data_IF_831068727076
#
_entry.id   IF_831068727076
#
_cell.length_a   1.000
_cell.length_b   1.000
_cell.length_c   1.000
_cell.angle_alpha   90.00
_cell.angle_beta   90.00
_cell.angle_gamma   90.00
#
_symmetry.space_group_name_H-M   'P 1'
#
loop_
_entity.id
_entity.type
_entity.pdbx_description
1 polymer ?
#
# COMPACT_ATOMS: atom_id res chain seq x y z
N UNK A 1 75.41 55.80 26.33
CA UNK A 1 76.33 56.11 25.90
C UNK A 1 77.36 55.12 25.77
N UNK A 2 77.76 55.02 24.36
CA UNK A 2 78.99 53.94 23.37
C UNK A 2 77.56 52.73 22.89
N UNK A 3 77.77 52.45 21.63
CA UNK A 3 78.52 52.35 20.22
C UNK A 3 78.51 51.02 20.73
N UNK A 4 78.43 50.40 19.13
CA UNK A 4 78.60 50.36 17.60
C UNK A 4 77.99 49.77 16.95
N UNK A 5 77.52 49.50 15.04
CA UNK A 5 77.77 48.70 13.86
C UNK A 5 78.45 47.73 14.14
N UNK A 6 77.61 46.56 13.22
CA UNK A 6 78.13 46.51 12.17
C UNK A 6 76.87 45.99 10.89
N UNK A 7 76.64 46.17 9.57
CA UNK A 7 76.16 45.74 9.10
C UNK A 7 76.61 44.01 8.25
N UNK A 8 75.84 43.04 7.71
CA UNK A 8 75.54 42.36 5.92
C UNK A 8 75.08 41.86 6.36
N UNK A 9 74.52 41.70 4.99
CA UNK A 9 74.11 40.93 4.04
C UNK A 9 72.71 39.59 3.91
N UNK A 10 71.26 39.71 3.21
CA UNK A 10 71.28 39.09 2.07
C UNK A 10 70.06 37.89 2.47
N UNK A 11 68.96 38.06 1.92
CA UNK A 11 67.90 37.48 1.45
C UNK A 11 67.17 36.47 1.61
N UNK A 12 65.81 36.74 1.13
CA UNK A 12 64.78 35.95 1.11
C UNK A 12 64.21 34.49 1.82
N UNK A 13 63.38 35.01 2.54
CA UNK A 13 62.28 33.32 2.44
C UNK A 13 60.68 34.51 2.90
N UNK A 14 60.14 34.70 1.70
CA UNK A 14 59.12 35.34 1.83
C UNK A 14 57.80 34.96 0.78
N UNK A 15 58.04 33.41 0.59
CA UNK A 15 57.14 32.75 -0.40
C UNK A 15 56.84 31.62 0.03
N UNK A 16 55.30 31.46 1.54
CA UNK A 16 54.85 30.64 2.10
C UNK A 16 53.78 30.25 2.53
N UNK A 17 53.37 31.56 2.22
CA UNK A 17 51.89 32.27 2.71
C UNK A 17 50.59 32.12 1.46
N UNK A 18 51.06 32.15 0.21
CA UNK A 18 50.41 32.57 -0.72
C UNK A 18 49.88 31.05 -1.85
N UNK A 19 49.88 30.20 -1.26
CA UNK A 19 49.60 28.98 -1.47
C UNK A 19 48.76 27.64 -1.43
N UNK A 20 48.40 28.16 -0.06
CA UNK A 20 47.23 27.50 1.03
C UNK A 20 46.05 28.50 0.94
N UNK A 21 45.64 29.18 -0.21
CA UNK A 21 44.23 30.29 0.10
C UNK A 21 43.82 29.55 -1.38
N UNK A 22 44.37 29.32 -2.32
CA UNK A 22 43.85 28.75 -3.38
C UNK A 22 43.50 27.37 -3.52
N UNK A 23 44.25 26.78 -3.00
CA UNK A 23 43.97 25.19 -2.86
C UNK A 23 42.46 25.17 -2.39
N UNK A 24 41.67 26.11 -1.45
CA UNK A 24 40.07 25.90 -0.12
C UNK A 24 39.29 26.09 -0.98
N UNK A 25 39.31 26.71 -2.29
CA UNK A 25 38.25 27.24 -2.89
C UNK A 25 38.07 26.37 -4.32
N UNK A 26 39.12 25.37 -4.85
CA UNK A 26 38.49 24.67 -5.71
C UNK A 26 38.04 23.35 -5.75
N UNK A 27 38.12 22.62 -3.89
CA UNK A 27 37.14 21.67 -3.20
C UNK A 27 35.96 21.91 -2.79
N UNK A 28 35.31 22.89 -3.29
CA UNK A 28 33.76 23.31 -2.80
C UNK A 28 33.02 23.39 -4.65
N UNK A 29 33.23 23.29 -5.19
CA UNK A 29 32.57 23.47 -7.13
C UNK A 29 32.34 21.56 -7.08
N UNK A 30 33.21 20.26 -6.76
CA UNK A 30 33.67 19.31 -7.72
C UNK A 30 32.66 18.52 -6.60
N UNK A 31 31.80 19.04 -5.91
CA UNK A 31 30.70 17.20 -5.38
C UNK A 31 29.31 17.52 -5.44
N UNK A 32 28.53 18.49 -6.41
CA UNK A 32 27.18 18.46 -6.74
C UNK A 32 27.06 17.46 -8.58
N UNK A 33 27.39 16.49 -8.58
CA UNK A 33 27.50 15.53 -9.56
C UNK A 33 26.75 14.26 -9.26
N UNK A 34 26.39 13.59 -7.95
CA UNK A 34 25.95 12.58 -7.54
C UNK A 34 24.31 13.23 -7.20
N UNK A 35 23.61 13.29 -8.11
CA UNK A 35 22.11 13.52 -8.03
C UNK A 35 21.61 12.40 -8.36
N UNK A 36 21.47 11.23 -7.45
CA UNK A 36 20.69 10.09 -7.57
C UNK A 36 19.95 10.10 -9.19
N UNK A 37 20.26 8.98 -9.48
CA UNK A 37 19.58 8.26 -10.54
C UNK A 37 17.96 7.60 -9.72
N UNK A 38 17.71 8.13 -9.11
CA UNK A 38 15.98 7.35 -8.70
C UNK A 38 15.54 6.67 -9.78
N UNK A 39 16.23 5.69 -10.44
CA UNK A 39 15.36 4.49 -11.46
C UNK A 39 14.02 4.28 -9.96
N UNK A 40 12.98 5.37 -10.26
CA UNK A 40 11.96 5.07 -9.94
C UNK A 40 11.35 3.70 -11.44
N UNK A 41 11.83 2.21 -11.32
CA UNK A 41 11.28 1.37 -12.09
C UNK A 41 9.28 1.48 -12.00
N UNK A 42 8.41 2.20 -12.89
CA UNK A 42 7.56 2.25 -13.13
C UNK A 42 7.06 0.66 -13.36
N UNK A 43 6.65 0.32 -12.27
CA UNK A 43 5.75 -1.33 -12.06
C UNK A 43 4.29 -1.16 -13.26
N UNK A 44 4.54 -1.68 -14.27
CA UNK A 44 2.99 -1.81 -14.86
C UNK A 44 2.94 -3.37 -13.76
N UNK A 45 2.10 -2.85 -12.98
CA UNK A 45 1.54 -4.18 -12.30
C UNK A 45 0.20 -4.67 -12.64
N UNK A 46 0.03 -5.83 -14.09
CA UNK A 46 -0.50 -6.33 -14.77
C UNK A 46 -1.49 -7.14 -13.77
N UNK A 47 -2.76 -7.48 -13.70
CA UNK A 47 -3.50 -8.06 -12.53
C UNK A 47 -3.44 -9.84 -13.51
N UNK A 48 -2.89 -10.69 -12.22
CA UNK A 48 -2.74 -12.37 -12.67
C UNK A 48 -3.68 -12.38 -13.96
N UNK A 49 -3.36 -12.43 -14.86
CA UNK A 49 -4.75 -13.12 -16.10
C UNK A 49 -5.14 -14.44 -15.43
N UNK A 50 -6.03 -14.27 -14.90
CA UNK A 50 -7.40 -15.29 -14.69
C UNK A 50 -8.39 -15.21 -16.35
N UNK A 51 -7.93 -15.97 -17.27
CA UNK A 51 -8.67 -16.41 -18.40
C UNK A 51 -9.87 -17.40 -17.97
N UNK A 52 -11.17 -16.12 -17.38
CA UNK A 52 -12.71 -16.88 -17.53
C UNK A 52 -13.19 -17.15 -18.88
N UNK A 53 -12.63 -18.96 -18.92
CA UNK A 53 -13.72 -19.33 -20.14
C UNK A 53 -15.04 -19.19 -20.13
N UNK A 54 -15.72 -17.69 -20.32
CA UNK A 54 -17.04 -18.32 -19.70
C UNK A 54 -17.88 -19.00 -20.94
N UNK A 55 -18.45 -19.52 -20.41
CA UNK A 55 -19.14 -20.60 -21.26
C UNK A 55 -20.76 -20.37 -21.31
N UNK A 56 -21.22 -20.33 -22.64
CA UNK A 56 -22.01 -19.28 -23.25
C UNK A 56 -23.54 -19.57 -22.64
N UNK A 57 -23.55 -20.04 -21.30
CA UNK A 57 -25.11 -20.68 -20.36
C UNK A 57 -25.92 -19.37 -20.42
N UNK A 58 -24.91 -17.84 -19.91
CA UNK A 58 -26.10 -16.46 -19.50
C UNK A 58 -26.60 -15.87 -20.18
N UNK A 59 -27.36 -16.75 -20.93
CA UNK A 59 -28.53 -15.47 -21.64
C UNK A 59 -29.51 -15.04 -21.71
N UNK A 60 -30.06 -15.69 -20.49
CA UNK A 60 -31.61 -15.27 -19.89
C UNK A 60 -31.59 -14.74 -18.29
N UNK A 61 -30.54 -14.64 -17.46
CA UNK A 61 -30.45 -13.19 -16.65
C UNK A 61 -31.01 -12.06 -16.49
N UNK A 62 -31.91 -11.64 -15.83
CA UNK A 62 -32.04 -10.17 -15.51
C UNK A 62 -31.07 -9.97 -14.61
N UNK A 63 -30.81 -8.18 -15.92
CA UNK A 63 -29.13 -7.42 -15.82
C UNK A 63 -28.57 -6.87 -14.37
N UNK A 64 -29.89 -7.39 -13.20
CA UNK A 64 -29.45 -7.13 -11.83
C UNK A 64 -28.50 -8.41 -11.50
N UNK A 65 -28.35 -8.99 -11.73
CA UNK A 65 -27.78 -10.42 -11.40
C UNK A 65 -26.07 -10.46 -12.13
N UNK A 66 -26.21 -10.06 -13.25
CA UNK A 66 -24.35 -10.01 -13.41
C UNK A 66 -23.94 -9.07 -12.89
N UNK A 67 -23.85 -9.27 -11.78
CA UNK A 67 -22.67 -8.15 -10.92
C UNK A 67 -21.06 -8.63 -11.88
N UNK A 68 -20.62 -8.29 -12.55
CA UNK A 68 -19.07 -8.96 -13.76
C UNK A 68 -18.29 -8.44 -12.54
N UNK A 69 -16.97 -8.57 -12.09
CA UNK A 69 -16.45 -7.97 -11.60
C UNK A 69 -15.90 -7.32 -12.31
N UNK A 70 -15.37 -6.04 -12.19
CA UNK A 70 -14.92 -4.99 -12.93
C UNK A 70 -14.93 -3.61 -12.21
N UNK A 71 -14.89 -2.39 -13.09
CA UNK A 71 -14.96 -1.14 -13.07
C UNK A 71 -16.71 -0.94 -13.27
N UNK A 72 -17.54 -0.47 -11.32
CA UNK A 72 -18.78 -0.65 -11.92
C UNK A 72 -19.40 1.07 -11.35
N UNK A 73 -18.43 1.71 -10.62
CA UNK A 73 -19.08 2.73 -10.28
C UNK A 73 -17.73 3.73 -9.92
N UNK A 74 -18.20 5.08 -9.88
CA UNK A 74 -17.05 6.04 -9.39
C UNK A 74 -17.44 6.24 -7.95
N UNK A 75 -16.99 5.74 -6.69
CA UNK A 75 -17.13 6.11 -5.51
C UNK A 75 -16.65 7.64 -5.07
N UNK A 76 -17.36 8.05 -4.00
CA UNK A 76 -16.96 9.45 -3.37
C UNK A 76 -16.48 9.54 -1.72
N UNK A 77 -15.47 9.93 -1.66
CA UNK A 77 -14.83 10.02 0.27
C UNK A 77 -16.74 10.38 0.87
N UNK A 78 -16.43 9.52 2.36
CA UNK A 78 -15.80 8.51 2.60
C UNK A 78 -15.85 7.29 1.72
N UNK A 79 -14.77 6.55 1.80
CA UNK A 79 -14.13 4.90 1.84
C UNK A 79 -14.13 4.36 3.03
N UNK A 80 -15.05 3.33 3.26
CA UNK A 80 -14.71 2.43 4.20
C UNK A 80 -15.15 0.88 3.92
N UNK A 81 -14.37 0.10 4.65
CA UNK A 81 -14.39 -1.49 4.43
C UNK A 81 -14.24 -1.67 5.64
N UNK A 82 -14.44 -2.47 6.68
CA UNK A 82 -14.49 -3.57 7.66
C UNK A 82 -14.68 -4.94 7.84
N UNK A 83 -14.87 -5.54 6.05
CA UNK A 83 -15.56 -6.92 5.81
C UNK A 83 -16.45 -7.72 6.56
N UNK A 84 -17.20 -6.99 8.02
CA UNK A 84 -17.75 -7.49 8.84
C UNK A 84 -19.60 -8.15 8.23
N UNK A 85 -19.70 -7.62 6.98
CA UNK A 85 -21.32 -8.11 5.77
C UNK A 85 -20.74 -9.10 5.37
N UNK A 86 -19.01 -9.36 4.45
CA UNK A 86 -18.92 -10.19 3.63
C UNK A 86 -18.48 -11.92 4.21
N UNK A 87 -18.53 -12.55 3.68
CA UNK A 87 -17.62 -14.19 3.32
C UNK A 87 -17.70 -14.43 1.73
N UNK A 88 -16.01 -14.95 1.80
CA UNK A 88 -15.48 -15.86 0.94
C UNK A 88 -15.50 -14.11 -0.09
N UNK A 89 -15.94 -13.56 -0.95
CA UNK A 89 -15.14 -12.57 -1.79
C UNK A 89 -15.65 -11.25 -1.64
N UNK A 90 -14.58 -10.32 -1.66
CA UNK A 90 -15.23 -8.87 -1.22
C UNK A 90 -16.02 -8.63 -2.05
N UNK A 91 -16.84 -6.91 -1.51
CA UNK A 91 -17.44 -6.47 -2.00
C UNK A 91 -17.60 -5.87 -3.51
N UNK A 92 -18.39 -6.37 -4.69
CA UNK A 92 -17.87 -5.64 -5.80
C UNK A 92 -18.66 -4.09 -6.11
N UNK A 93 -19.07 -3.48 -5.60
CA UNK A 93 -19.69 -2.59 -5.43
C UNK A 93 -18.40 -1.07 -4.40
N UNK A 94 -17.15 -1.93 -3.79
CA UNK A 94 -16.52 -1.55 -3.16
C UNK A 94 -15.16 -1.72 -3.85
N UNK A 95 -15.07 -3.16 -4.58
CA UNK A 95 -14.12 -3.87 -5.09
C UNK A 95 -14.04 -4.01 -6.45
N UNK A 96 -12.76 -4.38 -7.29
CA UNK A 96 -12.86 -4.42 -8.90
C UNK A 96 -12.58 -5.86 -9.33
N UNK A 97 -11.64 -6.41 -8.23
CA UNK A 97 -10.87 -7.72 -8.74
C UNK A 97 -12.05 -8.50 -6.85
N UNK A 98 -11.73 -10.05 -7.31
CA UNK A 98 -12.19 -10.96 -6.10
C UNK A 98 -11.12 -11.80 -6.06
N UNK A 99 -9.85 -11.41 -5.92
CA UNK A 99 -8.55 -12.56 -5.61
C UNK A 99 -8.47 -12.71 -4.23
N UNK A 100 -8.40 -12.12 -3.38
CA UNK A 100 -8.33 -11.55 -1.71
C UNK A 100 -9.66 -12.13 -0.86
N UNK A 101 -9.65 -13.31 -0.05
CA UNK A 101 -10.46 -14.22 0.28
C UNK A 101 -11.18 -13.74 1.86
N UNK A 102 -12.21 -13.24 1.73
CA UNK A 102 -13.33 -12.75 3.12
C UNK A 102 -13.47 -13.71 3.99
N UNK A 103 -12.92 -13.75 5.29
CA UNK A 103 -12.86 -15.09 6.08
C UNK A 103 -12.72 -14.95 7.70
N UNK A 104 -13.10 -15.37 8.97
CA UNK A 104 -13.37 -15.00 10.06
C UNK A 104 -11.95 -16.06 10.26
N UNK A 105 -11.48 -17.06 10.15
CA UNK A 105 -10.77 -18.12 10.16
C UNK A 105 -9.06 -17.87 10.89
N UNK A 106 -8.45 -17.18 9.35
CA UNK A 106 -7.14 -17.25 9.21
C UNK A 106 -6.33 -16.19 10.03
N UNK A 107 -7.23 -15.30 10.60
CA UNK A 107 -6.42 -14.25 11.47
C UNK A 107 -7.72 -14.81 13.21
N UNK A 108 -7.21 -15.04 14.14
CA UNK A 108 -7.95 -15.40 15.31
C UNK A 108 -7.80 -14.03 15.78
N UNK A 109 -6.97 -13.62 16.01
CA UNK A 109 -6.98 -11.73 16.72
C UNK A 109 -7.69 -10.73 15.64
N UNK A 110 -7.75 -11.24 14.30
CA UNK A 110 -8.57 -9.64 14.03
C UNK A 110 -9.43 -9.12 14.71
N UNK A 111 -9.55 -7.42 14.30
CA UNK A 111 -10.24 -6.65 15.05
C UNK A 111 -11.38 -6.28 14.86
N UNK A 112 -11.86 -7.24 13.54
CA UNK A 112 -13.31 -7.77 13.21
C UNK A 112 -13.92 -8.97 13.44
N UNK A 113 -15.54 -9.14 13.27
CA UNK A 113 -15.53 -10.51 12.46
C UNK A 113 -15.65 -11.38 11.08
N UNK A 114 -15.20 -10.65 10.57
CA UNK A 114 -14.24 -11.07 9.23
C UNK A 114 -13.21 -9.95 8.49
N UNK A 115 -12.17 -10.57 7.99
CA UNK A 115 -10.71 -9.89 7.16
C UNK A 115 -10.50 -10.70 5.87
N UNK A 116 -10.20 -9.52 5.46
CA UNK A 116 -9.29 -9.59 3.87
C UNK A 116 -7.73 -10.45 4.09
N UNK A 117 -8.00 -11.76 3.13
CA UNK A 117 -6.65 -12.50 3.35
C UNK A 117 -6.24 -12.98 2.15
N UNK A 118 -4.72 -12.54 1.87
CA UNK A 118 -4.25 -12.66 0.19
C UNK A 118 -3.45 -14.13 0.98
N UNK A 119 -3.82 -15.11 0.46
CA UNK A 119 -3.35 -16.66 0.18
C UNK A 119 -2.75 -17.17 -0.84
N UNK A 120 -2.56 -16.51 -1.86
CA UNK A 120 -2.23 -17.39 -3.03
C UNK A 120 -2.74 -17.77 -3.74
N UNK A 121 -4.27 -18.04 -3.51
CA UNK A 121 -5.18 -18.72 -4.36
C UNK A 121 -5.72 -18.17 -5.15
N UNK A 122 -6.41 -18.66 -6.14
CA UNK A 122 -7.24 -18.12 -6.83
C UNK A 122 -8.61 -18.03 -6.63
N UNK A 123 -9.57 -17.64 -6.97
CA UNK A 123 -10.90 -17.73 -6.45
C UNK A 123 -11.45 -18.94 -6.63
N UNK A 124 -10.97 -19.86 -7.33
CA UNK A 124 -11.60 -21.18 -6.94
C UNK A 124 -10.80 -21.92 -6.06
N UNK A 125 -9.69 -21.16 -5.03
CA UNK A 125 -9.04 -22.15 -4.19
C UNK A 125 -7.62 -23.12 -4.63
N UNK A 126 -7.27 -22.35 -5.89
CA UNK A 126 -6.50 -23.19 -6.77
C UNK A 126 -4.91 -22.20 -6.53
N UNK A 127 -3.84 -22.75 -6.70
CA UNK A 127 -2.89 -21.73 -6.75
C UNK A 127 -3.16 -21.65 -8.27
N UNK A 128 -2.54 -19.96 -8.57
CA UNK A 128 -2.52 -19.52 -9.86
C UNK A 128 -1.51 -20.19 -10.87
N UNK A 129 -0.32 -20.71 -10.46
CA UNK A 129 0.46 -21.27 -10.92
C UNK A 129 1.32 -22.84 -10.25
N UNK A 130 1.93 -23.28 -10.71
CA UNK A 130 2.87 -24.69 -10.47
C UNK A 130 3.55 -24.07 -9.33
N UNK A 131 3.38 -24.41 -7.79
CA UNK A 131 4.20 -24.26 -6.74
C UNK A 131 5.64 -24.98 -6.78
N UNK A 132 6.36 -23.51 -6.17
CA UNK A 132 7.72 -23.31 -6.33
C UNK A 132 8.39 -22.69 -4.94
N UNK A 133 8.97 -22.97 -4.16
CA UNK A 133 9.77 -23.13 -3.26
C UNK A 133 10.92 -21.67 -3.79
N UNK A 134 11.32 -21.82 -4.80
CA UNK A 134 12.59 -21.07 -5.12
C UNK A 134 12.04 -20.05 -6.13
N UNK A 135 10.97 -19.46 -6.44
CA UNK A 135 10.08 -18.54 -7.15
C UNK A 135 9.12 -17.49 -6.22
N UNK A 136 9.21 -16.30 -6.58
CA UNK A 136 8.29 -15.57 -6.05
C UNK A 136 7.59 -14.60 -6.59
N UNK A 137 6.00 -13.68 -6.47
CA UNK A 137 5.08 -13.90 -7.82
C UNK A 137 4.58 -12.51 -7.02
N UNK A 138 4.01 -11.54 -7.37
CA UNK A 138 2.96 -11.16 -7.10
C UNK A 138 1.70 -11.84 -7.31
N UNK A 139 0.97 -12.40 -6.24
CA UNK A 139 -0.20 -13.11 -5.98
C UNK A 139 -1.36 -12.37 -6.23
N UNK A 140 -2.44 -12.30 -4.94
CA UNK A 140 -3.50 -11.88 -5.20
C UNK A 140 -3.51 -9.72 -4.93
N UNK A 141 -4.22 -9.50 -5.36
CA UNK A 141 -4.78 -8.18 -5.14
C UNK A 141 -6.19 -7.68 -5.05
N UNK A 142 -6.32 -6.66 -4.37
CA UNK A 142 -7.46 -5.99 -3.74
C UNK A 142 -7.40 -4.56 -4.84
N UNK A 143 -7.86 -4.51 -5.50
CA UNK A 143 -7.71 -3.16 -6.26
C UNK A 143 -9.50 -2.71 -5.77
N UNK A 144 -9.42 -1.19 -6.02
CA UNK A 144 -10.33 -0.35 -5.23
C UNK A 144 -11.41 -0.39 -6.39
N UNK A 145 -12.78 0.09 -6.37
CA UNK A 145 -13.49 0.50 -7.50
C UNK A 145 -13.14 2.04 -7.47
N UNK A 146 -13.08 2.81 -8.97
CA UNK A 146 -12.84 4.32 -8.83
C UNK A 146 -13.31 4.81 -7.81
N UNK A 147 -12.69 5.69 -7.39
CA UNK A 147 -12.53 7.43 -6.40
C UNK A 147 -12.38 8.36 -6.49
N UNK A 148 -13.65 9.12 -6.67
CA UNK A 148 -13.02 10.79 -6.90
C UNK A 148 -13.00 11.07 -6.08
N UNK A 149 -11.60 12.02 -6.70
CA UNK A 149 -10.71 12.49 -5.82
C UNK A 149 -10.59 13.61 -6.48
N UNK A 150 -10.88 14.21 -7.81
CA UNK A 150 -10.80 15.34 -8.24
C UNK A 150 -11.74 16.53 -7.22
N UNK A 151 -12.66 16.47 -7.23
CA UNK A 151 -13.98 17.37 -6.78
C UNK A 151 -14.80 16.72 -6.17
N UNK A 152 -15.16 17.27 -4.86
CA UNK A 152 -16.19 17.09 -3.96
C UNK A 152 -17.55 18.18 -4.21
N UNK A 153 -19.05 17.61 -3.96
CA UNK A 153 -20.03 18.35 -4.14
C UNK A 153 -20.58 19.17 -2.61
N UNK A 154 -20.77 19.92 -2.39
CA UNK A 154 -21.40 20.98 -0.65
C UNK A 154 -22.97 21.20 -1.55
N UNK A 155 -23.69 20.96 -1.68
CA UNK A 155 -25.17 21.59 -1.87
C UNK A 155 -25.11 21.35 -3.60
N UNK A 156 -25.72 22.41 -3.87
CA UNK A 156 -25.72 22.38 -5.54
C UNK A 156 -24.11 22.83 -5.87
N UNK A 157 -23.21 22.94 -5.16
CA UNK A 157 -21.72 23.60 -5.81
C UNK A 157 -20.67 22.48 -5.33
N UNK A 158 -19.64 22.50 -6.62
CA UNK A 158 -18.82 21.79 -6.92
C UNK A 158 -17.30 22.19 -6.38
N UNK A 159 -16.66 21.48 -5.69
CA UNK A 159 -15.36 21.92 -5.23
C UNK A 159 -14.21 21.22 -5.51
N UNK A 160 -13.07 21.70 -6.03
CA UNK A 160 -12.09 20.60 -6.02
C UNK A 160 -11.59 20.24 -4.55
N UNK A 161 -11.10 18.72 -4.74
CA UNK A 161 -10.14 18.81 -3.61
C UNK A 161 -8.51 19.52 -3.56
N UNK A 162 -7.85 19.35 -2.62
CA UNK A 162 -6.83 19.96 -2.78
C UNK A 162 -5.91 18.86 -1.36
N UNK A 163 -4.46 19.33 -2.15
CA UNK A 163 -3.47 18.63 -1.03
C UNK A 163 -3.60 19.33 0.32
N UNK A 164 -4.15 20.14 0.97
CA UNK A 164 -4.76 20.86 2.02
C UNK A 164 -5.64 20.49 3.06
N UNK A 165 -6.36 19.60 1.96
CA UNK A 165 -7.46 18.82 2.40
C UNK A 165 -7.36 17.65 3.14
N UNK A 166 -5.96 17.20 3.63
CA UNK A 166 -6.12 16.09 4.87
C UNK A 166 -6.41 14.89 4.46
N UNK A 167 -5.88 14.15 2.73
CA UNK A 167 -6.79 12.82 2.22
C UNK A 167 -5.97 11.85 2.82
N UNK A 168 -6.54 11.09 3.60
CA UNK A 168 -5.49 9.87 4.22
C UNK A 168 -6.27 8.58 3.52
N UNK A 169 -5.49 7.70 3.10
CA UNK A 169 -5.80 6.20 3.24
C UNK A 169 -5.20 5.68 4.59
N UNK A 170 -5.96 5.33 5.56
CA UNK A 170 -5.57 4.01 6.74
C UNK A 170 -6.42 2.98 6.77
N UNK A 171 -5.58 1.97 7.40
CA UNK A 171 -5.83 0.52 6.72
C UNK A 171 -4.74 -0.40 8.26
N UNK A 172 -5.63 -1.30 8.58
CA UNK A 172 -5.02 -2.45 9.30
C UNK A 172 -4.12 -3.49 8.83
N UNK A 173 -2.89 -3.83 8.77
CA UNK A 173 -2.23 -5.05 8.58
C UNK A 173 -1.45 -5.93 9.30
N UNK A 174 -1.70 -7.03 8.98
CA UNK A 174 -0.68 -8.35 9.74
C UNK A 174 -0.64 -9.43 9.37
N UNK A 175 0.65 -9.79 9.06
CA UNK A 175 0.99 -11.27 8.62
C UNK A 175 0.77 -12.57 9.16
N UNK A 176 0.93 -13.50 8.61
CA UNK A 176 1.18 -14.91 9.30
C UNK A 176 -0.32 -15.31 9.29
N UNK A 177 -0.48 -14.71 10.46
CA UNK A 177 -2.32 -15.78 11.12
C UNK A 177 -1.66 -16.70 11.77
N UNK A 178 -3.01 -17.48 10.78
CA UNK A 178 -2.43 -19.55 10.63
C UNK A 178 -1.72 -19.73 9.92
N UNK A 179 -0.96 -19.06 9.09
CA UNK A 179 0.00 -19.52 7.98
C UNK A 179 1.31 -19.53 8.52
N UNK A 180 2.13 -19.83 7.70
CA UNK A 180 3.90 -19.68 7.95
C UNK A 180 4.49 -18.12 8.12
N UNK A 181 5.60 -18.06 8.83
CA UNK A 181 5.94 -16.78 9.07
C UNK A 181 6.55 -16.59 8.03
N UNK A 182 6.35 -14.97 7.36
CA UNK A 182 6.79 -14.55 5.91
C UNK A 182 8.33 -14.85 5.61
N UNK A 183 8.73 -15.07 4.71
CA UNK A 183 10.66 -14.66 4.68
C UNK A 183 10.57 -12.89 4.62
N UNK A 184 12.08 -12.93 4.35
CA UNK A 184 12.55 -11.33 4.14
C UNK A 184 11.88 -11.02 2.89
N UNK A 185 11.80 -11.43 1.69
CA UNK A 185 11.20 -11.08 0.89
C UNK A 185 10.11 -11.15 0.37
N UNK A 186 8.87 -11.93 1.26
CA UNK A 186 7.27 -11.83 1.24
C UNK A 186 7.27 -10.72 1.57
N UNK A 187 6.40 -9.86 1.10
CA UNK A 187 5.79 -8.35 1.22
C UNK A 187 4.34 -8.31 0.90
N UNK A 188 4.25 -7.47 1.34
CA UNK A 188 2.23 -6.55 1.16
C UNK A 188 2.66 -4.80 0.67
N UNK A 189 2.11 -4.40 -0.77
CA UNK A 189 2.34 -3.44 -0.98
C UNK A 189 0.83 -2.80 -1.34
N UNK A 190 1.06 -1.49 -1.37
CA UNK A 190 0.47 -0.69 -1.33
C UNK A 190 0.84 0.03 -2.56
N UNK A 191 -0.19 0.68 -3.92
CA UNK A 191 -0.37 1.20 -4.75
C UNK A 191 -1.31 2.38 -4.97
N UNK A 192 -0.96 3.27 -5.33
CA UNK A 192 -1.48 4.28 -5.86
C UNK A 192 -1.62 4.32 -7.72
N UNK A 193 -2.90 4.14 -8.21
CA UNK A 193 -3.13 5.20 -9.67
C UNK A 193 -2.81 6.26 -9.60
N UNK A 194 -1.98 6.42 -10.95
CA UNK A 194 -1.89 7.70 -10.91
C UNK A 194 -2.44 8.34 -12.13
N UNK A 195 -2.53 9.60 -12.72
CA UNK A 195 -3.68 10.01 -13.20
C UNK A 195 -2.97 10.02 -14.82
N UNK A 196 -1.41 9.64 -15.12
CA UNK A 196 -1.35 8.81 -16.31
C UNK A 196 -1.50 7.65 -16.75
N UNK A 197 -2.39 6.58 -15.62
CA UNK A 197 -2.68 5.48 -15.77
C UNK A 197 -1.50 4.55 -15.09
N UNK A 198 -0.59 4.59 -14.53
CA UNK A 198 0.19 4.14 -14.33
C UNK A 198 0.07 3.73 -12.47
N UNK A 199 0.60 2.32 -12.30
CA UNK A 199 0.66 1.99 -10.92
C UNK A 199 2.08 2.70 -9.84
N UNK A 200 1.88 3.42 -8.87
CA UNK A 200 2.64 3.78 -8.25
C UNK A 200 2.94 3.33 -6.81
N UNK A 201 4.28 2.69 -6.86
CA UNK A 201 4.48 2.28 -4.84
C UNK A 201 4.22 3.16 -3.93
N UNK A 202 3.10 3.49 -2.99
CA UNK A 202 3.53 4.43 -1.92
C UNK A 202 4.15 3.79 -0.74
N UNK A 203 3.24 2.55 -0.59
CA UNK A 203 3.80 2.08 0.92
C UNK A 203 4.41 0.56 0.68
N UNK A 204 5.02 -0.20 1.35
CA UNK A 204 5.22 -1.57 1.51
C UNK A 204 5.94 -2.17 2.70
N UNK A 205 5.63 -3.72 3.44
CA UNK A 205 6.32 -4.01 4.29
C UNK A 205 6.71 -5.45 4.08
N UNK A 206 7.50 -5.70 4.72
CA UNK A 206 8.45 -6.92 4.14
C UNK A 206 8.87 -7.03 6.21
N UNK A 207 9.30 -8.43 6.06
CA UNK A 207 9.67 -9.17 7.41
C UNK A 207 9.11 -9.70 8.50
N UNK A 208 9.61 -10.30 9.56
CA UNK A 208 9.57 -11.41 10.17
C UNK A 208 7.91 -10.98 11.08
N UNK A 209 7.13 -11.93 11.94
CA UNK A 209 5.65 -12.00 12.26
C UNK A 209 5.49 -10.69 13.21
N UNK A 210 4.22 -10.35 12.62
CA UNK A 210 3.88 -9.49 13.48
C UNK A 210 2.61 -9.91 14.40
N UNK A 211 2.83 -10.12 15.86
CA UNK A 211 1.94 -10.03 16.96
C UNK A 211 0.55 -9.51 16.95
N UNK A 212 0.65 -8.49 16.06
CA UNK A 212 -0.87 -7.57 16.56
C UNK A 212 -0.96 -7.24 14.99
N UNK A 213 -2.31 -6.34 14.83
CA UNK A 213 -2.62 -5.86 13.93
C UNK A 213 -1.50 -4.21 14.32
N UNK A 214 -1.29 -3.86 13.29
CA UNK A 214 -0.65 -2.14 12.89
C UNK A 214 -1.54 -1.68 12.23
N UNK A 215 -1.82 -0.07 12.78
CA UNK A 215 -2.76 0.22 11.87
C UNK A 215 -1.35 1.46 10.90
N UNK A 216 -1.99 1.91 9.86
CA UNK A 216 -0.68 2.52 8.85
C UNK A 216 -1.88 3.46 7.98
N UNK A 217 -1.13 4.74 7.92
CA UNK A 217 -1.65 5.75 7.35
C UNK A 217 -0.84 6.36 6.19
N UNK A 218 -1.84 6.81 5.18
CA UNK A 218 -0.57 7.08 3.94
C UNK A 218 -1.51 8.23 2.95
N UNK A 219 -0.71 9.30 3.37
CA UNK A 219 -1.38 10.53 2.54
C UNK A 219 -1.29 10.70 0.99
N UNK A 220 -2.72 10.81 1.02
CA UNK A 220 -2.59 11.80 -0.68
C UNK A 220 -2.01 13.16 -0.80
N UNK A 221 -0.75 13.15 -1.37
CA UNK A 221 0.23 14.02 -1.01
C UNK A 221 0.84 14.39 -2.43
N UNK A 222 -0.10 14.23 -3.56
CA UNK A 222 0.65 14.73 -5.01
C UNK A 222 -0.79 14.75 -5.28
N UNK A 223 -0.75 15.92 -6.60
CA UNK A 223 -2.04 15.84 -7.79
C UNK A 223 -2.24 15.62 -8.81
N UNK A 224 -0.87 14.10 -8.76
CA UNK A 224 -0.92 13.30 -9.78
C UNK A 224 -2.34 12.22 -8.97
N UNK A 225 -3.03 12.02 -7.88
CA UNK A 225 -4.41 11.37 -7.44
C UNK A 225 -5.15 11.68 -7.57
N UNK A 226 -5.47 13.41 -7.66
CA UNK A 226 -6.49 14.32 -7.56
C UNK A 226 -7.10 14.02 -8.61
N UNK A 227 -7.88 12.76 -8.86
CA UNK A 227 -7.87 12.51 -10.57
C UNK A 227 -9.71 12.24 -10.44
N UNK A 228 -10.81 11.74 -11.07
CA UNK A 228 -11.70 11.51 -11.01
C UNK A 228 -12.02 10.07 -10.78
N UNK A 229 -10.99 9.48 -11.42
CA UNK A 229 -11.15 7.47 -11.15
C UNK A 229 -9.91 7.01 -10.64
N UNK A 230 -9.52 7.92 -9.85
CA UNK A 230 -8.25 7.46 -8.80
C UNK A 230 -8.60 5.99 -8.14
N UNK A 231 -7.80 5.14 -7.96
CA UNK A 231 -7.29 3.63 -7.63
C UNK A 231 -6.89 3.46 -6.51
N UNK A 232 -6.73 2.93 -5.44
CA UNK A 232 -5.60 2.01 -4.89
C UNK A 232 -5.49 0.69 -4.66
N UNK A 233 -4.51 -0.36 -4.65
CA UNK A 233 -4.31 -1.80 -5.28
C UNK A 233 -3.41 -1.88 -4.20
N UNK A 234 -3.98 -3.23 -3.06
CA UNK A 234 -2.96 -4.06 -2.11
C UNK A 234 -2.58 -5.35 -3.34
N UNK A 235 -1.56 -5.87 -3.02
CA UNK A 235 -0.57 -6.48 -3.69
C UNK A 235 -0.06 -7.76 -2.65
N UNK A 236 -0.18 -8.83 -2.62
CA UNK A 236 1.02 -9.70 -2.05
C UNK A 236 2.25 -10.23 -3.17
N UNK A 237 3.29 -9.80 -2.08
CA UNK A 237 4.57 -10.80 -3.04
C UNK A 237 4.89 -11.60 -2.00
N UNK A 238 5.11 -13.46 -2.92
CA UNK A 238 5.35 -14.23 -2.14
C UNK A 238 5.71 -15.33 -2.75
N UNK A 239 6.51 -16.14 -2.22
CA UNK A 239 6.93 -17.08 -2.84
C UNK A 239 5.57 -18.50 -3.32
N UNK A 240 6.01 -18.98 -4.43
CA UNK A 240 4.98 -19.91 -5.18
C UNK A 240 4.77 -21.16 -3.90
N UNK A 241 4.28 -21.01 -2.75
CA UNK A 241 4.31 -21.92 -1.45
C UNK A 241 2.54 -22.19 -1.68
N UNK A 242 1.65 -21.45 -2.39
CA UNK A 242 -0.24 -21.60 -2.20
C UNK A 242 -0.24 -21.15 -0.89
N UNK A 243 -1.47 -21.77 -0.09
CA UNK A 243 -1.70 -21.34 1.21
C UNK A 243 -0.96 -21.11 2.19
N UNK A 244 0.13 -20.47 2.35
CA UNK A 244 0.88 -20.74 3.54
C UNK A 244 1.30 -18.95 4.21
N UNK A 245 1.99 -18.61 3.05
CA UNK A 245 2.30 -16.93 3.24
C UNK A 245 1.37 -16.16 3.11
N UNK A 246 0.59 -15.94 4.13
CA UNK A 246 -0.76 -15.12 4.67
C UNK A 246 -0.49 -13.38 5.34
N UNK A 247 -1.55 -12.71 4.11
CA UNK A 247 -1.11 -11.36 4.50
C UNK A 247 -2.59 -10.99 5.01
N UNK A 248 -2.78 -9.99 6.05
CA UNK A 248 -4.64 -9.97 6.11
C UNK A 248 -4.44 -8.50 6.68
N UNK A 249 -5.58 -8.14 5.87
CA UNK A 249 -5.78 -6.51 6.12
C UNK A 249 -7.73 -6.09 6.83
N UNK A 250 -7.93 -5.02 7.57
CA UNK A 250 -8.87 -4.51 8.08
C UNK A 250 -9.24 -3.52 8.14
N UNK A 251 -10.31 -2.55 8.31
CA UNK A 251 -10.73 -1.39 8.39
C UNK A 251 -10.07 -0.42 7.65
N UNK A 252 -10.48 -0.63 6.45
CA UNK A 252 -9.79 -0.10 5.53
C UNK A 252 -10.54 1.74 5.02
N UNK A 253 -9.94 2.82 5.51
CA UNK A 253 -11.08 3.88 5.86
C UNK A 253 -10.03 5.48 4.48
N UNK A 254 -10.26 6.02 3.65
CA UNK A 254 -10.31 7.22 3.15
C UNK A 254 -11.12 7.84 3.07
N UNK A 255 -10.56 9.17 3.86
CA UNK A 255 -11.72 10.55 3.86
C UNK A 255 -10.98 11.85 3.94
N UNK A 256 -11.25 12.66 3.91
CA UNK A 256 -11.02 14.58 4.02
C UNK A 256 -10.97 14.87 5.29
N UNK A 257 -10.17 15.59 5.50
CA UNK A 257 -10.32 16.02 7.11
C UNK A 257 -9.43 15.37 8.27
N UNK A 258 -8.69 14.31 7.79
CA UNK A 258 -7.99 13.57 8.37
C UNK A 258 -6.83 13.97 9.10
N UNK A 259 -6.11 13.66 10.60
CA UNK A 259 -4.89 14.32 10.86
C UNK A 259 -4.05 13.10 10.69
N UNK A 260 -3.06 13.84 10.25
CA UNK A 260 -1.62 13.00 9.94
C UNK A 260 -0.90 12.65 10.93
N UNK A 261 -0.10 11.24 11.35
CA UNK A 261 0.57 11.41 11.96
C UNK A 261 0.28 10.27 13.02
N UNK A 262 -0.22 8.93 12.62
CA UNK A 262 -0.05 7.80 13.34
C UNK A 262 -1.55 8.36 14.61
N UNK A 263 -2.37 9.09 14.41
CA UNK A 263 -3.34 9.20 15.78
C UNK A 263 -4.44 8.79 15.04
N UNK A 264 -4.88 7.90 15.80
CA UNK A 264 -6.32 6.89 15.02
C UNK A 264 -7.47 7.40 15.50
N UNK A 265 -7.96 7.55 14.42
CA UNK A 265 -9.79 8.59 14.55
C UNK A 265 -10.70 7.52 14.38
N UNK A 266 -10.55 6.75 15.13
CA UNK A 266 -11.59 5.18 14.94
C UNK A 266 -12.40 5.07 16.48
N UNK A 267 -13.47 5.50 16.40
CA UNK A 267 -14.78 5.86 17.47
C UNK A 267 -15.55 4.34 17.57
N UNK A 268 -15.27 3.34 16.86
CA UNK A 268 -16.29 2.16 16.72
C UNK A 268 -15.96 0.92 17.38
N UNK A 269 -16.46 0.30 17.86
CA UNK A 269 -16.87 -1.10 18.61
C UNK A 269 -16.91 -2.19 17.28
N UNK A 270 -16.08 -2.77 17.23
CA UNK A 270 -16.55 -4.43 16.07
C UNK A 270 -17.23 -5.28 17.47
N UNK A 271 -17.83 -5.72 16.28
CA UNK A 271 -18.04 -7.96 16.87
C UNK A 271 -17.21 -8.48 16.68
N UNK A 272 -16.02 -8.73 17.46
CA UNK A 272 -14.70 -9.63 17.16
C UNK A 272 -15.21 -10.89 17.07
N UNK A 273 -16.46 -11.43 17.91
CA UNK A 273 -16.70 -12.45 17.88
C UNK A 273 -17.65 -13.06 18.99
N UNK A 274 -18.96 -13.84 17.87
CA UNK A 274 -20.12 -14.04 19.07
C UNK A 274 -19.88 -15.48 19.89
N UNK A 275 -19.51 -14.93 21.30
CA UNK A 275 -19.18 -15.87 21.92
C UNK A 275 -19.91 -17.31 22.31
N UNK A 276 -21.30 -17.00 21.96
CA UNK A 276 -22.42 -18.21 22.32
C UNK A 276 -23.23 -17.88 21.22
N UNK A 277 -22.95 -19.18 20.58
CA UNK A 277 -23.87 -19.86 19.47
C UNK A 277 -24.65 -20.46 20.81
N UNK A 278 -25.93 -21.18 19.83
CA UNK A 278 -26.99 -21.88 20.52
C UNK A 278 -26.43 -23.63 20.80
N UNK A 279 -24.98 -24.00 20.45
CA UNK A 279 -24.32 -24.41 20.62
C UNK A 279 -22.94 -24.65 21.60
N UNK A 280 -22.81 -25.28 22.51
CA UNK A 280 -22.16 -25.01 23.70
C UNK A 280 -20.71 -24.99 23.03
N UNK A 281 -20.72 -25.88 22.48
CA UNK A 281 -19.29 -26.40 22.23
C UNK A 281 -18.80 -26.51 21.02
N UNK A 282 -19.47 -25.70 20.23
CA UNK A 282 -19.59 -25.80 18.67
C UNK A 282 -19.10 -24.10 18.30
N UNK A 283 -18.44 -23.70 17.29
CA UNK A 283 -18.34 -22.50 16.75
C UNK A 283 -18.06 -21.77 15.58
N UNK A 284 -18.38 -22.94 14.76
CA UNK A 284 -18.59 -23.08 13.58
C UNK A 284 -19.62 -24.70 12.82
N UNK A 285 -20.50 -24.09 12.54
CA UNK A 285 -21.00 -25.75 11.77
C UNK A 285 -21.36 -25.35 10.42
N UNK A 286 -21.05 -26.43 9.88
CA UNK A 286 -20.95 -25.92 8.29
C UNK A 286 -22.52 -26.08 7.54
#
# INVERSE_FOLDING_TARGET
MKGYFNREKANHCGTEKSIFRDLVSLFFVGFLSLFNHVNAQFLKVSPTQHSVVVSDSYKHLPLTEVISWGILDTLKLPFFEDFSQQFGYPNPSKWADKQVWINNSFAPDAPNANIATFDHLDESGNPYQALSTRESVYADSLTSQPINLQFYRKGANTFPYRLTDGIYLSFFYKNQGLGDVPELEDSLILFFKTQSGNWRKVWGVSGPHNTKFKEVFVPIDSMDYLIPDFQFRFVNYSKKTGNLNHWHLDYIRMDQGRMGGGVSDIEDVGVVNAETGLFRDYTNIP
#
